data_IF_437687513700
#
_entry.id   IF_437687513700
#
_cell.length_a   1.000
_cell.length_b   1.000
_cell.length_c   1.000
_cell.angle_alpha   90.00
_cell.angle_beta   90.00
_cell.angle_gamma   90.00
#
_symmetry.space_group_name_H-M   'P 1'
#
loop_
_entity.id
_entity.type
_entity.pdbx_description
1 polymer ?
#
# COMPACT_ATOMS: atom_id res chain seq x y z
N UNK A 1 10.90 2.26 -2.08
CA UNK A 1 10.69 2.10 -3.39
C UNK A 1 11.81 2.01 -4.40
N UNK A 2 13.12 3.31 -4.12
CA UNK A 2 14.31 3.22 -4.96
C UNK A 2 14.84 1.73 -5.00
N UNK A 3 15.24 0.50 -4.39
CA UNK A 3 15.88 -0.16 -5.09
C UNK A 3 14.86 -0.91 -6.02
N UNK A 4 13.24 -1.08 -5.34
CA UNK A 4 11.94 -2.09 -6.65
C UNK A 4 12.63 -1.06 -7.88
N UNK A 5 12.69 0.16 -8.00
CA UNK A 5 13.16 1.25 -9.28
C UNK A 5 14.28 0.49 -10.23
N UNK A 6 15.55 0.15 -9.36
CA UNK A 6 16.66 -0.19 -9.40
C UNK A 6 16.53 -2.14 -10.00
N UNK A 7 15.93 -2.91 -9.51
CA UNK A 7 15.41 -4.02 -9.88
C UNK A 7 15.98 -4.60 -9.16
N UNK A 8 16.53 -4.23 -7.98
CA UNK A 8 16.53 -5.01 -6.83
C UNK A 8 16.09 -5.37 -5.82
N UNK A 9 15.33 -6.43 -6.41
CA UNK A 9 14.38 -7.45 -5.65
C UNK A 9 14.28 -6.89 -3.93
N UNK A 10 15.42 -8.15 -3.74
CA UNK A 10 15.43 -8.46 -2.71
C UNK A 10 15.80 -7.54 -1.45
N UNK A 11 16.93 -6.66 -1.83
CA UNK A 11 17.07 -5.70 -0.87
C UNK A 11 15.56 -4.61 -1.15
N UNK A 12 14.62 -4.22 -1.63
CA UNK A 12 13.71 -3.59 -1.76
C UNK A 12 12.98 -4.30 -0.62
N UNK A 13 12.45 -5.44 -0.66
CA UNK A 13 11.70 -6.22 0.36
C UNK A 13 12.48 -6.77 1.88
N UNK A 14 13.90 -6.66 1.66
CA UNK A 14 14.84 -6.47 2.98
C UNK A 14 14.52 -5.39 3.70
N UNK A 15 14.61 -3.98 2.68
CA UNK A 15 14.03 -2.58 3.30
C UNK A 15 12.67 -2.15 3.88
N UNK A 16 11.55 -2.55 3.11
CA UNK A 16 10.60 -2.63 2.90
C UNK A 16 9.82 -2.97 4.22
N UNK A 17 10.28 -4.50 4.39
CA UNK A 17 10.17 -5.39 5.56
C UNK A 17 10.16 -4.84 6.85
N UNK A 18 11.59 -4.65 6.59
CA UNK A 18 12.58 -3.52 8.08
C UNK A 18 11.95 -2.49 8.63
N UNK A 19 11.59 -1.74 7.52
CA UNK A 19 10.82 -0.73 8.42
C UNK A 19 9.42 -1.10 9.31
N UNK A 20 8.70 -1.71 8.05
CA UNK A 20 7.43 -1.84 8.66
C UNK A 20 7.74 -2.78 10.72
N UNK A 21 9.22 -3.40 11.22
CA UNK A 21 9.76 -3.42 11.87
C UNK A 21 9.89 -2.61 13.00
N UNK A 22 10.72 -1.56 12.38
CA UNK A 22 10.53 -0.38 12.90
C UNK A 22 9.69 0.78 13.39
N UNK A 23 8.67 0.62 12.40
CA UNK A 23 7.59 1.36 12.87
C UNK A 23 6.21 0.27 12.74
N UNK A 24 5.68 -0.24 13.65
CA UNK A 24 4.74 -1.32 13.63
C UNK A 24 3.83 -0.37 14.00
N UNK A 25 1.91 -0.49 12.74
CA UNK A 25 1.41 -0.47 12.93
C UNK A 25 0.36 -0.18 14.01
N UNK A 26 1.14 -1.44 14.75
CA UNK A 26 0.27 -1.40 16.53
C UNK A 26 0.72 -0.36 17.74
N UNK A 27 2.18 0.08 17.23
CA UNK A 27 2.65 1.20 18.25
C UNK A 27 1.86 2.60 18.10
N UNK A 28 2.24 2.97 16.59
CA UNK A 28 1.55 4.08 15.89
C UNK A 28 1.02 3.98 14.57
N UNK A 29 -0.47 3.87 14.58
CA UNK A 29 -1.34 3.54 13.65
C UNK A 29 -0.93 4.38 12.66
N UNK A 30 -1.04 5.17 12.61
CA UNK A 30 -1.11 6.36 11.21
C UNK A 30 0.78 6.46 10.89
N UNK A 31 1.29 6.72 11.78
CA UNK A 31 2.60 6.57 10.94
C UNK A 31 3.03 4.78 10.34
N UNK A 32 2.64 3.96 11.15
CA UNK A 32 2.57 2.81 11.13
C UNK A 32 1.82 2.11 9.64
N UNK A 33 0.39 2.59 9.36
CA UNK A 33 -0.04 2.45 7.67
C UNK A 33 0.56 3.73 6.94
N UNK A 34 1.39 4.44 6.98
CA UNK A 34 1.87 5.21 5.93
C UNK A 34 3.09 4.12 5.28
N UNK A 35 4.22 3.41 6.76
CA UNK A 35 5.06 2.26 6.28
C UNK A 35 4.65 1.24 5.21
N UNK A 36 2.98 0.83 5.64
CA UNK A 36 2.19 0.03 5.37
C UNK A 36 1.86 0.15 3.67
N UNK A 37 1.86 1.03 3.45
CA UNK A 37 1.70 1.93 2.26
C UNK A 37 2.81 1.47 1.33
N UNK A 38 3.91 2.00 1.72
CA UNK A 38 5.39 1.85 1.04
C UNK A 38 5.80 1.16 0.99
N UNK A 39 5.18 -0.05 1.80
CA UNK A 39 5.09 -1.63 1.55
C UNK A 39 4.59 -1.98 0.44
N UNK A 40 3.61 -2.07 0.59
CA UNK A 40 2.53 -2.05 -0.72
C UNK A 40 2.99 -1.70 -1.83
N UNK A 41 3.52 -0.92 -2.20
CA UNK A 41 3.70 -0.08 -3.16
C UNK A 41 5.49 -0.88 -3.45
N UNK A 42 5.85 -1.23 -2.89
CA UNK A 42 6.89 -1.92 -3.59
C UNK A 42 6.57 -3.18 -3.72
N UNK A 43 5.97 -4.33 -2.98
CA UNK A 43 4.93 -5.33 -3.63
C UNK A 43 4.15 -5.44 -5.34
N UNK A 44 3.81 -4.23 -4.80
CA UNK A 44 2.91 -3.72 -5.99
C UNK A 44 4.26 -4.03 -7.31
N UNK A 45 5.27 -3.35 -7.34
CA UNK A 45 6.27 -2.95 -8.27
C UNK A 45 7.10 -4.14 -8.47
N UNK A 46 6.99 -4.86 -7.84
CA UNK A 46 7.43 -6.09 -7.62
C UNK A 46 6.91 -7.44 -8.60
N UNK A 47 5.40 -7.19 -8.66
CA UNK A 47 4.76 -7.74 -9.19
C UNK A 47 3.99 -9.15 -8.07
N UNK A 48 3.89 -8.87 -6.70
CA UNK A 48 3.27 -9.59 -5.94
C UNK A 48 1.96 -9.16 -5.42
N UNK A 49 1.40 -9.23 -6.44
CA UNK A 49 -0.49 -9.13 -6.77
C UNK A 49 -1.30 -9.29 -5.51
N UNK A 50 -0.88 -10.64 -5.01
CA UNK A 50 -1.69 -11.45 -4.07
C UNK A 50 -1.43 -10.21 -2.68
N UNK A 51 -0.54 -10.12 -2.54
CA UNK A 51 -0.07 -10.12 -1.12
C UNK A 51 -0.01 -7.85 -1.01
N UNK A 52 -0.36 -7.53 -2.14
CA UNK A 52 -0.37 -5.77 -2.48
C UNK A 52 -1.76 -5.81 -2.36
N UNK A 53 -3.08 -6.84 -2.94
CA UNK A 53 -4.41 -6.57 -2.82
C UNK A 53 -4.59 -6.85 -1.32
N UNK A 54 -4.57 -7.82 -0.97
CA UNK A 54 -5.03 -8.21 0.58
C UNK A 54 -4.30 -6.68 1.46
N UNK A 55 -3.01 -6.22 1.48
CA UNK A 55 -2.50 -5.38 2.36
C UNK A 55 -3.79 -4.06 1.70
N UNK A 56 -3.69 -3.61 0.62
CA UNK A 56 -4.77 -2.40 0.23
C UNK A 56 -5.78 -2.59 1.01
N UNK A 57 -6.49 -3.75 1.21
CA UNK A 57 -8.00 -3.62 1.59
C UNK A 57 -7.60 -3.69 3.14
N UNK A 58 -7.07 -4.22 3.69
CA UNK A 58 -6.81 -3.85 5.16
C UNK A 58 -6.85 -2.07 5.25
N UNK A 59 -5.74 -1.41 4.50
CA UNK A 59 -5.06 -0.34 4.21
C UNK A 59 -6.49 0.77 4.52
N UNK A 60 -7.36 0.34 3.51
CA UNK A 60 -8.17 1.27 2.82
C UNK A 60 -9.08 1.33 4.29
N UNK A 61 -9.24 0.65 5.45
CA UNK A 61 -9.92 0.25 6.72
C UNK A 61 -9.47 0.92 7.75
N UNK A 62 -8.02 1.03 7.53
CA UNK A 62 -7.21 1.27 8.28
C UNK A 62 -7.31 3.00 8.84
N UNK A 63 -7.02 3.41 9.85
CA UNK A 63 -6.87 5.42 10.12
C UNK A 63 -5.58 5.58 9.73
N UNK A 64 -5.66 6.50 8.51
CA UNK A 64 -4.27 7.02 8.12
C UNK A 64 -4.03 8.23 7.63
N UNK A 65 -3.00 9.09 7.46
CA UNK A 65 -2.48 10.34 7.13
C UNK A 65 -3.27 10.76 5.74
N UNK A 66 -4.21 11.53 5.16
CA UNK A 66 -5.04 11.90 3.99
C UNK A 66 -3.84 12.58 3.46
N UNK A 67 -2.48 12.63 2.94
CA UNK A 67 -1.96 13.94 2.67
C UNK A 67 -1.71 13.60 0.93
N UNK A 68 -0.95 14.89 0.23
CA UNK A 68 -0.64 14.49 -1.05
C UNK A 68 0.66 13.89 -1.49
N UNK A 69 1.08 12.88 -1.04
CA UNK A 69 2.30 12.09 -0.41
C UNK A 69 1.77 10.80 -1.49
N UNK A 70 2.85 10.40 -1.57
CA UNK A 70 2.93 8.56 -1.88
C UNK A 70 2.17 7.39 -1.05
N UNK A 71 2.18 7.92 0.19
CA UNK A 71 1.56 7.05 1.39
C UNK A 71 0.37 7.14 1.54
N UNK A 72 -0.60 8.34 0.95
CA UNK A 72 -2.21 8.29 0.84
C UNK A 72 -2.49 7.06 0.38
N UNK A 73 -3.66 6.42 0.58
CA UNK A 73 -4.30 5.41 0.68
C UNK A 73 -5.53 5.08 0.47
N UNK A 74 -6.44 6.50 -0.41
CA UNK A 74 -7.98 6.66 -0.47
C UNK A 74 -8.01 5.65 -2.09
N UNK A 75 -9.56 5.54 -2.29
CA UNK A 75 -10.00 4.87 -2.93
C UNK A 75 -9.87 5.88 -4.60
N UNK A 76 -9.51 7.26 -4.33
CA UNK A 76 -9.54 8.02 -5.49
C UNK A 76 -7.42 8.19 -5.80
N UNK A 77 -6.52 7.54 -4.82
CA UNK A 77 -5.60 7.89 -4.72
C UNK A 77 -4.69 5.99 -5.70
N UNK A 78 -5.97 5.49 -5.43
CA UNK A 78 -6.09 4.32 -6.19
C UNK A 78 -6.04 4.09 -7.62
N UNK A 79 -7.07 5.26 -8.07
CA UNK A 79 -7.87 5.24 -9.16
C UNK A 79 -6.58 6.26 -10.05
N UNK A 80 -6.11 7.21 -9.62
CA UNK A 80 -5.44 7.92 -10.04
C UNK A 80 -3.94 8.18 -10.39
N UNK A 81 -3.50 7.63 -9.22
CA UNK A 81 -1.77 7.54 -8.87
C UNK A 81 -1.21 5.83 -9.79
N UNK A 82 0.16 6.08 -10.65
CA UNK A 82 0.18 5.67 -11.67
C UNK A 82 1.31 4.32 -10.97
N UNK A 83 1.61 4.38 -9.23
CA UNK A 83 2.36 3.75 -8.55
C UNK A 83 1.29 2.14 -8.84
N UNK A 84 0.21 2.64 -8.69
CA UNK A 84 -0.97 1.51 -8.62
C UNK A 84 -1.23 0.72 -10.17
N UNK A 85 -0.40 1.04 -11.37
CA UNK A 85 -0.80 1.03 -12.25
C UNK A 85 -0.33 -0.60 -12.84
N UNK A 86 0.50 -1.33 -12.47
CA UNK A 86 0.90 -2.67 -12.00
C UNK A 86 -0.27 -3.60 -11.88
N UNK A 87 -1.62 -3.33 -10.88
CA UNK A 87 -2.66 -3.97 -10.81
C UNK A 87 -3.89 -3.45 -11.28
N UNK A 88 -3.76 -2.81 -12.33
CA UNK A 88 -4.86 -2.02 -13.10
C UNK A 88 -5.87 -3.21 -14.07
N UNK A 89 -5.16 -4.38 -14.33
CA UNK A 89 -5.88 -5.20 -15.07
C UNK A 89 -6.15 -6.30 -13.81
N UNK A 90 -5.94 -7.02 -12.65
CA UNK A 90 -6.18 -7.15 -11.67
C UNK A 90 -7.97 -7.55 -11.37
N UNK A 91 -8.74 -8.69 -11.67
CA UNK A 91 -10.45 -8.37 -11.12
C UNK A 91 -10.62 -7.77 -9.83
N UNK A 92 -9.53 -8.50 -9.08
CA UNK A 92 -9.75 -8.01 -7.30
C UNK A 92 -9.44 -6.92 -7.36
N UNK A 93 -8.63 -6.43 -7.82
CA UNK A 93 -8.10 -4.81 -7.49
C UNK A 93 -8.91 -3.36 -8.52
N UNK A 94 -9.69 -4.13 -9.54
CA UNK A 94 -11.02 -3.49 -10.36
C UNK A 94 -12.03 -3.41 -9.23
N UNK A 95 -12.45 -4.76 -8.52
CA UNK A 95 -13.79 -4.97 -7.68
C UNK A 95 -13.39 -3.88 -6.53
N UNK A 96 -12.25 -3.41 -5.62
CA UNK A 96 -12.27 -2.33 -5.03
C UNK A 96 -12.56 -1.35 -5.77
N UNK A 97 -11.55 -0.88 -6.90
CA UNK A 97 -12.11 0.45 -7.21
C UNK A 97 -13.73 0.84 -7.45
N UNK A 98 -14.75 -0.21 -8.00
CA UNK A 98 -16.00 -0.14 -7.91
C UNK A 98 -16.78 -0.25 -6.59
N UNK A 99 -16.07 -0.56 -5.77
CA UNK A 99 -16.69 -0.32 -3.97
C UNK A 99 -16.82 0.63 -3.31
N UNK A 100 -17.63 1.33 -2.80
CA UNK A 100 -17.73 2.82 -2.25
C UNK A 100 -16.82 2.62 -1.22
N UNK A 101 -16.53 4.03 -0.58
CA UNK A 101 -15.37 4.27 0.09
C UNK A 101 -15.78 3.33 1.29
N UNK A 102 -14.85 2.59 2.06
CA UNK A 102 -14.87 1.72 2.97
C UNK A 102 -14.87 2.54 4.17
N UNK A 103 -15.77 1.98 5.32
CA UNK A 103 -15.44 2.86 6.67
C UNK A 103 -13.36 2.51 7.81
N UNK A 104 -13.53 3.92 7.99
CA UNK A 104 -12.48 3.34 8.92
C UNK A 104 -12.58 2.88 10.06
N UNK A 105 -11.89 1.73 10.62
CA UNK A 105 -12.44 1.28 11.76
C UNK A 105 -11.69 1.96 12.81
N UNK A 106 -11.45 2.42 13.83
CA UNK A 106 -10.96 2.75 14.74
C UNK A 106 -10.58 1.79 15.72
N UNK A 107 -9.56 1.24 15.79
CA UNK A 107 -9.12 0.07 17.42
C UNK A 107 -8.47 0.51 18.46
#
# INVERSE_FOLDING_TARGET
MLYAFLGRREDALRQGKRATELKPITHDVIEGAVVEVFYALICARLGMTDETISRIERLLTTPFAVDYDDASITLSDLRQRWEWDPLRNDPRFQKILASPEPKTVYK
#
